data_IF_638852892178
#
_entry.id   IF_638852892178
#
_cell.length_a   1.000
_cell.length_b   1.000
_cell.length_c   1.000
_cell.angle_alpha   90.00
_cell.angle_beta   90.00
_cell.angle_gamma   90.00
#
_symmetry.space_group_name_H-M   'P 1'
#
loop_
_entity.id
_entity.type
_entity.pdbx_description
1 polymer ?
#
# COMPACT_ATOMS: atom_id res chain seq x y z
N UNK A 1 0.73 6.09 -7.08
CA UNK A 1 -0.11 5.69 -6.43
C UNK A 1 -0.64 4.08 -6.00
N UNK A 2 0.04 3.29 -7.06
CA UNK A 2 -0.14 1.82 -7.24
C UNK A 2 0.77 1.59 -6.32
N UNK A 3 2.41 2.52 -6.49
CA UNK A 3 3.57 1.78 -5.71
C UNK A 3 3.16 1.65 -4.12
N UNK A 4 2.04 2.89 -3.50
CA UNK A 4 2.14 3.34 -1.92
C UNK A 4 1.01 1.96 -1.68
N UNK A 5 0.43 1.52 -2.83
CA UNK A 5 -0.87 0.90 -2.39
C UNK A 5 -0.52 -0.92 -2.35
N UNK A 6 0.71 -0.93 -2.85
CA UNK A 6 1.27 -2.06 -3.07
C UNK A 6 2.09 -2.33 -1.70
N UNK A 7 2.88 -1.48 -1.80
CA UNK A 7 3.86 -1.10 -0.13
C UNK A 7 3.30 -1.19 0.99
N UNK A 8 1.79 -0.46 0.70
CA UNK A 8 0.84 -0.66 1.94
C UNK A 8 0.57 -1.94 2.34
N UNK A 9 -0.14 -3.01 1.30
CA UNK A 9 -0.42 -4.05 1.57
C UNK A 9 1.17 -5.17 1.59
N UNK A 10 2.13 -4.72 1.17
CA UNK A 10 3.13 -5.34 1.91
C UNK A 10 3.30 -5.42 3.19
N UNK A 11 3.11 -4.53 3.97
CA UNK A 11 3.41 -3.66 5.22
C UNK A 11 2.36 -4.38 6.24
N UNK A 12 1.08 -3.96 5.49
CA UNK A 12 -0.12 -4.77 6.45
C UNK A 12 -0.10 -6.30 6.46
N UNK A 13 1.03 -7.20 5.22
CA UNK A 13 0.34 -8.48 4.78
C UNK A 13 1.86 -9.17 5.44
N UNK A 14 2.69 -8.60 5.95
CA UNK A 14 4.03 -8.89 6.26
C UNK A 14 3.77 -10.70 6.42
N UNK A 15 2.97 -10.96 7.38
CA UNK A 15 3.14 -12.15 8.26
C UNK A 15 2.43 -13.48 7.43
N UNK A 16 1.15 -12.70 6.64
CA UNK A 16 0.98 -13.43 5.92
C UNK A 16 1.81 -14.22 4.33
N UNK A 17 2.28 -12.97 4.10
CA UNK A 17 2.78 -12.76 2.55
C UNK A 17 4.65 -13.90 2.97
N UNK A 18 4.78 -14.24 3.89
CA UNK A 18 5.42 -15.06 4.22
C UNK A 18 5.37 -16.43 4.24
N UNK A 19 3.94 -16.91 3.90
CA UNK A 19 3.83 -17.92 3.65
C UNK A 19 3.35 -18.12 2.22
N UNK A 20 2.20 -17.03 1.97
CA UNK A 20 1.58 -16.97 0.50
C UNK A 20 2.73 -16.47 -0.32
N UNK A 21 3.40 -15.95 -0.34
CA UNK A 21 4.27 -15.29 -1.16
C UNK A 21 5.54 -14.35 -0.90
N UNK A 22 6.04 -15.50 -0.52
CA UNK A 22 7.54 -15.24 0.10
C UNK A 22 9.14 -14.56 -0.19
N UNK A 23 8.71 -14.53 -1.95
CA UNK A 23 9.55 -13.57 -2.63
C UNK A 23 9.72 -12.11 -2.24
N UNK A 24 8.46 -12.13 -1.63
CA UNK A 24 8.08 -10.00 -1.99
C UNK A 24 9.54 -9.83 -1.17
N UNK A 25 9.97 -8.79 -1.23
CA UNK A 25 10.60 -7.98 -0.54
C UNK A 25 10.75 -7.53 0.85
N UNK A 26 9.41 -7.40 1.61
CA UNK A 26 9.39 -7.02 3.18
C UNK A 26 8.71 -8.58 3.14
N UNK A 27 8.64 -9.73 2.99
CA UNK A 27 8.15 -10.85 3.46
C UNK A 27 9.70 -11.88 3.39
N UNK A 28 10.12 -11.91 2.62
CA UNK A 28 11.66 -12.48 2.26
C UNK A 28 12.50 -11.68 3.03
N UNK A 29 12.38 -10.68 3.65
CA UNK A 29 13.25 -9.83 4.88
C UNK A 29 14.47 -9.18 3.71
N UNK A 30 14.57 -8.95 2.22
CA UNK A 30 14.92 -8.26 1.27
C UNK A 30 15.59 -6.87 1.66
N UNK A 31 14.70 -6.36 2.10
CA UNK A 31 14.15 -4.92 2.90
C UNK A 31 13.15 -4.74 3.82
N UNK A 32 14.29 -4.09 4.83
CA UNK A 32 13.38 -4.03 6.54
C UNK A 32 12.35 -3.13 6.21
N UNK A 33 11.39 -3.40 7.57
CA UNK A 33 10.32 -2.97 7.71
C UNK A 33 10.25 -1.23 7.74
N UNK A 34 11.23 -0.88 8.12
CA UNK A 34 11.26 0.38 8.51
C UNK A 34 11.45 1.55 6.85
N UNK A 35 12.80 0.36 6.34
CA UNK A 35 12.78 0.89 4.70
C UNK A 35 11.81 0.65 4.02
N UNK A 36 10.69 -0.11 3.97
CA UNK A 36 9.64 -0.26 3.20
C UNK A 36 8.67 0.87 3.51
N UNK A 37 8.57 1.25 5.46
CA UNK A 37 7.78 2.06 5.74
C UNK A 37 8.34 3.38 4.34
N UNK A 38 9.44 4.02 5.21
CA UNK A 38 9.73 4.76 4.02
C UNK A 38 9.39 4.81 2.32
N UNK A 39 9.64 4.08 2.47
CA UNK A 39 10.08 4.04 0.58
C UNK A 39 8.43 4.09 0.03
N UNK A 40 7.00 3.39 1.10
CA UNK A 40 5.71 3.52 1.02
C UNK A 40 5.42 5.08 1.14
N UNK A 41 5.87 5.52 2.09
CA UNK A 41 5.62 7.23 2.36
C UNK A 41 6.12 8.06 1.42
N UNK A 42 7.39 7.71 0.83
CA UNK A 42 7.60 8.65 -0.03
C UNK A 42 6.89 8.40 -1.36
N UNK A 43 6.55 6.81 -1.92
CA UNK A 43 5.42 7.32 -3.11
C UNK A 43 4.01 7.79 -2.81
N UNK A 44 3.71 7.82 -1.77
CA UNK A 44 2.66 8.28 -1.12
C UNK A 44 2.50 10.16 -1.53
N UNK A 45 3.50 10.26 -0.83
CA UNK A 45 4.41 12.03 -1.39
C UNK A 45 4.06 12.64 -2.61
N UNK A 46 4.99 11.89 -3.15
CA UNK A 46 5.22 12.14 -4.73
C UNK A 46 3.73 12.01 -5.47
N UNK A 47 3.23 10.66 -5.03
CA UNK A 47 2.08 11.00 -5.71
C UNK A 47 0.81 12.07 -5.74
N UNK A 48 0.59 12.64 -4.54
CA UNK A 48 0.03 14.07 -4.47
C UNK A 48 0.58 15.20 -4.53
N UNK A 49 2.07 15.32 -4.39
CA UNK A 49 3.19 15.97 -4.98
C UNK A 49 2.51 16.49 -6.57
N UNK A 50 2.51 15.44 -7.56
CA UNK A 50 2.15 14.96 -8.79
C UNK A 50 0.67 15.62 -9.09
N UNK A 51 -0.23 15.58 -8.50
CA UNK A 51 -1.73 15.81 -8.54
C UNK A 51 -1.55 17.17 -8.39
N UNK A 52 -0.93 18.10 -7.10
CA UNK A 52 -1.15 19.22 -6.97
C UNK A 52 -0.18 19.84 -8.31
N UNK A 53 1.08 19.42 -8.44
CA UNK A 53 1.64 19.88 -9.65
C UNK A 53 1.14 20.03 -11.09
N UNK A 54 0.51 19.28 -11.64
CA UNK A 54 -0.71 19.36 -12.50
C UNK A 54 -1.78 20.25 -12.45
N UNK A 55 -1.91 21.22 -11.19
CA UNK A 55 -2.82 21.78 -11.02
C UNK A 55 -4.62 21.39 -11.58
N UNK A 56 -5.00 20.13 -11.45
CA UNK A 56 -6.09 19.25 -12.07
C UNK A 56 -7.12 18.53 -10.58
N UNK A 57 -7.96 19.55 -10.35
CA UNK A 57 -8.93 19.34 -9.39
C UNK A 57 -9.10 17.93 -9.08
N UNK A 58 -9.86 17.45 -10.85
CA UNK A 58 -9.85 15.75 -10.42
C UNK A 58 -8.84 14.53 -10.54
N UNK A 59 -7.82 15.05 -11.00
CA UNK A 59 -6.43 14.06 -10.56
C UNK A 59 -6.13 14.01 -8.86
N UNK A 60 -6.03 15.53 -8.61
CA UNK A 60 -6.04 15.47 -6.87
C UNK A 60 -6.65 14.70 -5.67
N UNK A 61 -8.50 14.71 -6.56
CA UNK A 61 -9.80 14.10 -5.80
C UNK A 61 -9.66 12.79 -6.16
N UNK A 62 -8.89 12.03 -7.43
CA UNK A 62 -9.11 10.55 -7.82
C UNK A 62 -7.80 10.03 -6.80
N UNK A 63 -6.87 10.69 -6.50
CA UNK A 63 -5.72 10.45 -6.01
C UNK A 63 -5.87 10.36 -4.54
N UNK A 64 -6.75 11.27 -3.98
CA UNK A 64 -7.80 11.11 -2.49
C UNK A 64 -8.48 10.00 -2.22
N UNK A 65 -9.48 9.74 -2.97
CA UNK A 65 -10.46 8.64 -3.21
C UNK A 65 -9.61 7.50 -2.77
N UNK A 66 -8.31 7.62 -4.26
CA UNK A 66 -7.56 6.43 -4.19
C UNK A 66 -6.91 6.15 -2.63
N UNK A 67 -5.80 6.94 -2.25
CA UNK A 67 -5.47 6.55 -1.06
C UNK A 67 -6.40 6.39 0.19
N UNK A 68 -7.18 6.99 0.48
CA UNK A 68 -8.53 6.57 1.54
C UNK A 68 -8.81 5.16 0.88
N UNK A 69 -9.43 4.65 -0.06
CA UNK A 69 -9.68 3.15 0.03
C UNK A 69 -8.30 2.47 -0.38
N UNK A 70 -7.63 2.71 -0.62
CA UNK A 70 -6.18 1.13 -0.43
C UNK A 70 -6.15 1.28 1.41
N UNK A 71 -6.10 2.70 1.48
CA UNK A 71 -5.58 2.72 3.18
C UNK A 71 -6.65 1.50 4.31
N UNK A 72 -8.17 1.76 3.46
CA UNK A 72 -9.25 1.39 4.39
C UNK A 72 -8.96 -0.08 3.82
N UNK A 73 -9.03 -0.35 2.66
CA UNK A 73 -8.80 -2.02 2.54
C UNK A 73 -7.43 -2.43 3.08
N UNK A 74 -6.12 -1.91 3.24
CA UNK A 74 -4.83 -2.63 3.94
C UNK A 74 -5.04 -3.17 5.27
N UNK A 75 -5.56 -1.71 5.87
CA UNK A 75 -5.75 -1.67 7.50
C UNK A 75 -6.97 -2.54 7.98
N UNK A 76 -8.20 -2.21 7.47
CA UNK A 76 -9.11 -2.83 7.89
C UNK A 76 -9.53 -4.31 7.60
N UNK A 77 -8.88 -5.00 6.71
CA UNK A 77 -9.25 -6.28 6.47
C UNK A 77 -8.14 -7.04 7.03
N UNK A 78 -7.30 -6.80 8.48
CA UNK A 78 -6.27 -7.13 9.52
C UNK A 78 -7.51 -7.73 10.76
N UNK A 79 -8.80 -6.68 10.49
CA UNK A 79 -9.69 -7.26 11.59
C UNK A 79 -11.06 -7.94 11.24
N UNK A 80 -11.05 -9.14 10.20
CA UNK A 80 -11.81 -9.60 10.19
C UNK A 80 -10.83 -10.75 9.08
N UNK A 81 -10.68 -12.01 9.25
CA UNK A 81 -10.38 -13.21 9.24
C UNK A 81 -10.88 -13.21 7.40
N UNK A 82 -11.96 -13.51 7.34
CA UNK A 82 -13.05 -13.60 6.24
C UNK A 82 -11.85 -13.02 4.88
N UNK A 83 -12.29 -11.87 4.54
CA UNK A 83 -11.67 -10.60 3.78
C UNK A 83 -9.69 -11.04 3.51
N UNK A 84 -9.17 -11.88 4.23
CA UNK A 84 -7.77 -11.85 4.35
C UNK A 84 -7.58 -13.30 2.81
N UNK A 85 -9.16 -13.72 2.81
CA UNK A 85 -8.44 -14.86 2.37
C UNK A 85 -9.08 -14.21 -0.06
N UNK A 86 -9.36 -13.14 0.08
CA UNK A 86 -9.71 -12.30 -1.23
C UNK A 86 -8.24 -11.52 -1.59
N UNK A 87 -7.00 -11.41 -1.16
CA UNK A 87 -5.86 -10.82 -1.30
C UNK A 87 -4.99 -12.00 -1.94
N UNK A 88 -5.31 -13.18 -1.99
CA UNK A 88 -4.38 -14.21 -2.82
C UNK A 88 -4.54 -14.08 -4.33
N UNK A 89 -4.85 -13.11 -4.91
CA UNK A 89 -4.95 -12.68 -5.84
C UNK A 89 -3.92 -11.35 -6.45
#
# INVERSE_FOLDING_TARGET
MNLYAVGLNQLTDVEIDKVNKPYLPLASGEISTELGIAITFAYLLTSFAMGVMFQSPPLLSALLVRFLLMTAYSVQVNCTPFLSILTYW
#
